data_IF_016276175035
#
_entry.id   IF_016276175035
#
_cell.length_a   1.000
_cell.length_b   1.000
_cell.length_c   1.000
_cell.angle_alpha   90.00
_cell.angle_beta   90.00
_cell.angle_gamma   90.00
#
_symmetry.space_group_name_H-M   'P 1'
#
loop_
_entity.id
_entity.type
_entity.pdbx_description
1 polymer ?
#
# COMPACT_ATOMS: atom_id res chain seq x y z
N UNK A 1 0.57 -6.16 6.01
CA UNK A 1 0.31 -5.59 4.91
C UNK A 1 -0.81 -4.84 4.52
N UNK A 2 -2.02 -5.61 4.33
CA UNK A 2 -3.39 -5.05 3.71
C UNK A 2 -3.57 -3.42 5.30
N UNK A 3 -3.29 -3.46 6.34
CA UNK A 3 -3.64 -2.56 7.10
C UNK A 3 -2.50 -1.46 6.73
N UNK A 4 -0.94 -1.82 6.45
CA UNK A 4 -0.34 -1.49 6.62
C UNK A 4 -0.19 -0.28 5.51
N UNK A 5 -0.71 -0.54 4.20
CA UNK A 5 -0.87 -0.33 2.78
C UNK A 5 -2.19 1.22 2.94
N UNK A 6 -3.14 0.69 3.69
CA UNK A 6 -4.30 1.92 4.28
C UNK A 6 -3.95 2.58 4.80
N UNK A 7 -2.82 2.49 5.92
CA UNK A 7 -1.80 3.13 7.00
C UNK A 7 -1.44 4.42 5.79
N UNK A 8 -0.32 3.82 5.03
CA UNK A 8 0.20 4.94 3.87
C UNK A 8 -0.60 5.40 3.07
N UNK A 9 -2.10 5.08 2.66
CA UNK A 9 -2.77 5.35 1.88
C UNK A 9 -3.53 6.83 2.70
N UNK A 10 -3.51 6.99 3.72
CA UNK A 10 -4.53 7.93 4.97
C UNK A 10 -3.18 8.91 5.22
N UNK A 11 -1.72 8.49 5.50
CA UNK A 11 -0.65 9.50 5.19
C UNK A 11 -0.35 10.38 4.38
N UNK A 12 -0.68 9.45 2.70
CA UNK A 12 -0.72 10.01 1.66
C UNK A 12 -1.59 11.37 1.60
N UNK A 13 -2.70 11.20 2.00
CA UNK A 13 -4.00 12.30 1.62
C UNK A 13 -3.57 13.29 2.82
N UNK A 14 -3.09 12.87 4.16
CA UNK A 14 -2.74 14.01 4.98
C UNK A 14 -1.33 15.00 4.69
N UNK A 15 -0.96 14.25 3.67
CA UNK A 15 0.24 14.97 3.33
C UNK A 15 -0.09 16.00 2.18
N UNK A 16 -1.41 15.67 1.21
CA UNK A 16 -1.71 16.20 0.75
C UNK A 16 -2.60 17.42 1.17
N UNK A 17 -2.89 17.61 2.22
CA UNK A 17 -3.80 18.67 3.19
C UNK A 17 -2.76 19.76 3.75
N UNK A 18 -1.45 19.04 4.02
CA UNK A 18 -0.09 20.10 4.28
C UNK A 18 0.14 20.55 2.97
N UNK A 19 0.76 19.91 1.83
CA UNK A 19 1.04 20.88 0.77
C UNK A 19 -0.31 21.81 0.65
N UNK A 20 -1.65 21.45 0.57
CA UNK A 20 -2.47 22.64 0.13
C UNK A 20 -1.86 23.97 0.99
N UNK A 21 -2.47 23.78 2.53
CA UNK A 21 -2.13 24.81 3.39
C UNK A 21 -0.79 25.20 3.39
N UNK A 22 0.43 24.87 2.86
CA UNK A 22 1.28 25.65 2.96
C UNK A 22 1.74 26.34 1.22
N UNK A 23 0.91 25.65 0.04
CA UNK A 23 1.15 26.33 -0.79
C UNK A 23 0.01 28.04 -0.72
N UNK A 24 -0.73 27.77 0.34
CA UNK A 24 -1.85 28.91 0.75
C UNK A 24 -0.81 29.50 1.81
N UNK A 25 -0.21 29.46 2.49
CA UNK A 25 1.07 30.12 3.36
C UNK A 25 1.92 30.85 2.71
N UNK A 26 2.34 31.07 1.22
CA UNK A 26 3.48 31.10 0.33
C UNK A 26 4.62 30.19 0.97
N UNK A 27 4.75 28.79 1.04
CA UNK A 27 5.96 28.04 1.21
C UNK A 27 6.24 27.29 0.76
N UNK A 28 6.45 27.47 -0.84
CA UNK A 28 6.47 26.58 -1.80
C UNK A 28 7.32 25.25 -1.57
N UNK A 29 8.60 25.57 -0.46
CA UNK A 29 9.44 24.31 -0.76
C UNK A 29 8.60 23.30 0.22
N UNK A 30 8.01 23.59 1.27
CA UNK A 30 7.50 22.85 2.25
C UNK A 30 6.54 21.98 1.11
N UNK A 31 5.41 22.47 0.17
CA UNK A 31 4.40 22.44 -0.37
C UNK A 31 5.08 20.93 -1.85
N UNK A 32 6.15 21.59 -1.89
CA UNK A 32 6.87 20.41 -2.74
C UNK A 32 7.55 19.16 -1.85
N UNK A 33 8.07 19.26 -0.40
CA UNK A 33 8.27 18.05 -0.13
C UNK A 33 7.59 17.24 0.70
N UNK A 34 6.07 18.18 0.82
CA UNK A 34 4.86 17.35 1.24
C UNK A 34 4.58 16.45 0.13
N UNK A 35 4.53 17.33 -0.93
CA UNK A 35 4.04 16.05 -2.54
C UNK A 35 5.04 15.35 -2.55
N UNK A 36 6.21 15.14 -2.38
CA UNK A 36 7.24 14.31 -2.70
C UNK A 36 6.91 12.75 -1.76
N UNK A 37 6.48 13.65 -0.12
CA UNK A 37 6.82 12.11 0.45
C UNK A 37 5.47 11.72 0.13
N UNK A 38 4.33 12.63 -0.10
CA UNK A 38 3.19 11.82 -0.56
C UNK A 38 3.08 11.08 -2.04
N UNK A 39 4.25 11.07 -3.05
CA UNK A 39 4.13 10.24 -3.81
C UNK A 39 4.93 8.76 -3.32
N UNK A 40 5.97 9.24 -2.40
CA UNK A 40 6.37 7.58 -2.02
C UNK A 40 5.70 7.03 -0.95
N UNK A 41 4.54 7.65 -0.23
CA UNK A 41 3.86 6.57 0.57
C UNK A 41 2.95 6.23 -0.38
N UNK A 42 2.21 6.61 -1.39
CA UNK A 42 1.80 5.96 -2.26
C UNK A 42 1.99 4.79 -3.34
N UNK A 43 3.65 5.40 -3.55
CA UNK A 43 4.44 3.93 -4.22
C UNK A 43 4.55 2.86 -2.82
N UNK A 44 4.67 3.20 -1.99
CA UNK A 44 4.79 2.03 -0.81
C UNK A 44 3.34 1.46 -0.56
N UNK A 45 2.56 1.91 -0.52
CA UNK A 45 1.07 1.86 -0.39
C UNK A 45 0.85 0.58 -1.64
N UNK A 46 1.10 0.80 -2.87
CA UNK A 46 0.54 -0.27 -4.08
C UNK A 46 1.53 -1.10 -4.05
N UNK A 47 2.77 -1.22 -3.74
CA UNK A 47 3.92 -2.17 -3.20
C UNK A 47 3.18 -3.21 -2.64
N UNK A 48 3.15 -2.71 -0.94
CA UNK A 48 2.36 -3.61 -0.02
C UNK A 48 1.28 -4.03 -0.43
N UNK A 49 0.30 -3.50 -1.52
CA UNK A 49 -0.79 -3.80 -2.13
C UNK A 49 -0.43 -5.29 -3.16
N UNK A 50 0.62 -5.19 -3.71
CA UNK A 50 0.64 -6.33 -4.90
C UNK A 50 1.49 -7.40 -3.84
N UNK A 51 2.41 -6.83 -3.08
CA UNK A 51 3.01 -8.12 -2.18
C UNK A 51 1.82 -8.93 -1.27
N UNK A 52 0.69 -8.25 -1.48
CA UNK A 52 -0.74 -8.70 -0.18
C UNK A 52 -1.31 -10.02 -1.11
N UNK A 53 -2.00 -9.18 -2.02
CA UNK A 53 -2.23 -9.64 -3.52
C UNK A 53 -1.52 -11.36 -3.82
N UNK A 54 -0.38 -11.19 -4.35
CA UNK A 54 0.96 -12.48 -4.32
C UNK A 54 0.49 -13.10 -3.39
N UNK A 55 1.03 -13.20 -2.06
CA UNK A 55 0.88 -14.12 -1.17
C UNK A 55 -0.74 -14.62 -0.94
N UNK A 56 -1.48 -13.84 -1.09
CA UNK A 56 -2.86 -14.22 -1.35
C UNK A 56 -3.27 -15.70 -2.02
N UNK A 57 -3.17 -15.34 -3.26
CA UNK A 57 -2.75 -16.15 -4.57
C UNK A 57 -1.88 -17.23 -4.27
N UNK A 58 -0.98 -17.60 -3.76
CA UNK A 58 0.45 -18.74 -3.50
C UNK A 58 -0.53 -19.37 -2.35
N UNK A 59 -1.31 -18.71 -1.20
CA UNK A 59 -2.17 -19.47 -0.25
C UNK A 59 -3.08 -20.37 -0.62
N UNK A 60 -3.51 -19.49 -2.09
CA UNK A 60 -4.93 -20.74 -2.64
C UNK A 60 -4.26 -21.76 -3.36
N UNK A 61 -3.55 -21.48 -4.14
CA UNK A 61 -2.51 -22.37 -4.67
C UNK A 61 -2.05 -23.79 -4.10
N UNK A 62 -1.38 -23.35 -2.72
CA UNK A 62 -1.30 -24.49 -1.72
C UNK A 62 -2.02 -25.14 -1.25
N UNK A 63 -3.18 -24.29 -0.78
CA UNK A 63 -5.08 -24.66 -0.20
C UNK A 63 -5.13 -26.35 -1.23
N UNK A 64 -5.51 -25.39 -2.83
CA UNK A 64 -5.54 -26.53 -4.06
C UNK A 64 -4.78 -27.74 -3.79
N UNK A 65 -3.60 -27.49 -3.66
CA UNK A 65 -2.63 -28.70 -3.84
C UNK A 65 -2.96 -29.68 -2.76
N UNK A 66 -2.74 -28.77 -1.55
CA UNK A 66 -3.16 -29.65 -0.57
C UNK A 66 -4.42 -30.82 -0.48
N UNK A 67 -5.39 -30.14 -0.84
CA UNK A 67 -6.80 -30.82 -1.16
C UNK A 67 -6.35 -32.10 -2.13
N UNK A 68 -5.68 -31.79 -2.79
CA UNK A 68 -5.01 -32.91 -3.93
C UNK A 68 -4.80 -33.99 -3.32
N UNK A 69 -4.25 -33.72 -2.89
CA UNK A 69 -2.37 -34.83 -2.33
C UNK A 69 -3.69 -35.48 -1.45
N UNK A 70 -4.29 -34.92 -0.02
CA UNK A 70 -5.10 -35.16 0.51
C UNK A 70 -6.46 -36.40 0.09
N UNK A 71 -6.98 -36.36 -1.29
CA UNK A 71 -7.86 -36.55 -2.00
C UNK A 71 -7.05 -37.75 -2.57
N UNK A 72 -5.67 -37.70 -3.14
CA UNK A 72 -5.18 -38.84 -3.74
C UNK A 72 -4.49 -39.83 -2.70
N UNK A 73 -4.16 -39.92 -1.51
CA UNK A 73 -3.74 -40.58 -0.51
C UNK A 73 -4.89 -41.60 0.13
N UNK A 74 -6.16 -41.51 -0.52
CA UNK A 74 -7.18 -42.26 0.16
C UNK A 74 -7.65 -43.47 -0.78
#
# INVERSE_FOLDING_TARGET
>A
MAREAAHQAANADQREQTAKLAVQAGGDVLAREALGRKREARALAATLELQATTIFAAMEEYTSALAVIKASSR
#
